data_IF_575063523893
#
_entry.id   IF_575063523893
#
_cell.length_a   1.000
_cell.length_b   1.000
_cell.length_c   1.000
_cell.angle_alpha   90.00
_cell.angle_beta   90.00
_cell.angle_gamma   90.00
#
_symmetry.space_group_name_H-M   'P 1'
#
loop_
_entity.id
_entity.type
_entity.pdbx_description
1 polymer ?
#
# COMPACT_ATOMS: atom_id res chain seq x y z
N UNK A 1 26.07 2.30 -16.87
CA UNK A 1 25.21 1.08 -15.84
C UNK A 1 23.76 1.67 -16.56
N UNK A 2 23.36 0.76 -17.90
CA UNK A 2 22.00 0.69 -18.44
C UNK A 2 20.87 0.60 -17.26
N UNK A 3 20.39 0.75 -17.10
CA UNK A 3 19.22 0.82 -16.31
C UNK A 3 17.92 0.22 -17.51
N UNK A 4 17.94 -1.16 -17.21
CA UNK A 4 17.12 -1.71 -18.29
C UNK A 4 16.09 -2.10 -17.35
N UNK A 5 14.77 -1.15 -17.76
CA UNK A 5 13.10 -1.16 -17.47
C UNK A 5 12.97 -2.45 -18.07
N UNK A 6 12.82 -3.64 -17.48
CA UNK A 6 11.93 -4.28 -18.06
C UNK A 6 11.19 -4.79 -16.84
N UNK A 7 10.32 -3.80 -16.16
CA UNK A 7 9.04 -4.01 -14.89
C UNK A 7 8.45 -4.95 -16.37
N UNK A 8 7.79 -6.55 -16.06
CA UNK A 8 6.48 -6.78 -16.18
C UNK A 8 5.70 -5.74 -16.06
N UNK A 9 5.57 -4.73 -16.23
CA UNK A 9 4.50 -3.76 -15.98
C UNK A 9 3.49 -4.54 -16.95
N UNK A 10 2.93 -4.88 -16.53
CA UNK A 10 1.29 -5.11 -17.33
C UNK A 10 1.25 -3.47 -17.22
N UNK A 11 1.33 -2.60 -17.92
CA UNK A 11 0.76 -0.86 -18.04
C UNK A 11 -1.09 -1.67 -18.09
N UNK A 12 -1.44 -0.66 -17.15
CA UNK A 12 -3.30 -0.45 -16.89
C UNK A 12 -3.02 0.03 -18.50
N UNK A 13 -3.15 -1.09 -19.77
CA UNK A 13 -3.36 -0.86 -21.09
C UNK A 13 -4.98 -0.43 -21.14
N UNK A 14 -5.69 0.51 -20.97
CA UNK A 14 -6.92 0.88 -21.29
C UNK A 14 -6.46 0.38 -22.57
N UNK A 15 -7.05 -0.21 -23.23
CA UNK A 15 -8.05 -0.77 -24.65
C UNK A 15 -8.77 -0.67 -25.06
N UNK A 16 -9.84 0.89 -25.83
CA UNK A 16 -11.11 0.37 -26.03
C UNK A 16 -11.35 -1.10 -26.56
N UNK A 17 -12.95 -1.17 -25.87
CA UNK A 17 -13.36 -2.03 -26.46
C UNK A 17 -13.75 -1.88 -27.46
N UNK A 18 -14.96 -2.88 -28.30
CA UNK A 18 -15.41 -2.44 -29.68
C UNK A 18 -16.88 -2.04 -29.36
N UNK A 19 -16.96 -1.52 -28.33
CA UNK A 19 -18.15 -0.69 -28.07
C UNK A 19 -17.75 0.53 -27.62
N UNK A 20 -16.40 0.90 -27.46
CA UNK A 20 -16.43 2.57 -26.64
C UNK A 20 -16.56 2.73 -25.22
N UNK A 21 -16.74 1.01 -24.17
CA UNK A 21 -16.63 1.07 -23.52
C UNK A 21 -15.40 0.70 -22.23
N UNK A 22 -14.89 1.85 -21.51
CA UNK A 22 -13.31 1.55 -20.83
C UNK A 22 -13.43 0.02 -20.01
N UNK A 23 -12.84 -0.97 -20.57
CA UNK A 23 -12.30 -2.23 -19.48
C UNK A 23 -11.83 -2.06 -18.58
N UNK A 24 -12.49 -1.95 -17.22
CA UNK A 24 -11.45 -1.60 -16.07
C UNK A 24 -10.64 -3.64 -16.06
N UNK A 25 -9.52 -3.08 -15.95
CA UNK A 25 -8.53 -4.06 -15.19
C UNK A 25 -8.45 -4.06 -13.85
N UNK A 26 -8.14 -5.00 -13.22
CA UNK A 26 -8.62 -5.01 -11.60
C UNK A 26 -6.97 -4.19 -11.75
N UNK A 27 -7.06 -3.59 -10.74
CA UNK A 27 -5.40 -3.09 -10.32
C UNK A 27 -4.52 -3.94 -9.60
N UNK A 28 -3.50 -4.03 -10.65
CA UNK A 28 -2.57 -5.07 -9.80
C UNK A 28 -2.15 -3.98 -8.96
N UNK A 29 -2.36 -4.32 -7.21
CA UNK A 29 -1.50 -3.68 -6.45
C UNK A 29 0.18 -3.75 -6.75
N UNK A 30 0.63 -2.31 -6.79
CA UNK A 30 1.91 -2.30 -6.49
C UNK A 30 2.84 -2.75 -6.13
N UNK A 31 2.99 -3.87 -4.93
CA UNK A 31 4.05 -4.40 -4.46
C UNK A 31 5.34 -4.73 -5.53
N UNK A 32 4.86 -5.00 -6.62
CA UNK A 32 6.18 -4.81 -7.60
C UNK A 32 6.33 -3.22 -8.34
N UNK A 33 5.79 -2.07 -7.80
CA UNK A 33 6.10 -1.00 -7.80
C UNK A 33 7.32 -0.39 -6.98
N UNK A 34 7.21 -1.21 -5.79
CA UNK A 34 8.84 -0.84 -5.22
C UNK A 34 9.63 -0.87 -6.08
N UNK A 35 10.64 -0.15 -6.41
CA UNK A 35 11.69 -0.08 -7.44
C UNK A 35 12.82 -0.80 -6.32
N UNK A 36 12.52 -1.88 -6.33
CA UNK A 36 13.54 -2.54 -6.13
C UNK A 36 14.83 -3.28 -7.06
N UNK A 37 15.95 -3.29 -6.42
CA UNK A 37 17.01 -3.99 -7.41
C UNK A 37 16.48 -5.53 -7.72
N UNK A 38 16.18 -5.76 -9.21
CA UNK A 38 16.06 -7.12 -9.64
C UNK A 38 16.69 -8.21 -9.13
N UNK A 39 18.22 -8.18 -8.81
CA UNK A 39 18.44 -9.41 -8.16
C UNK A 39 18.34 -9.04 -6.06
N UNK A 40 17.51 -8.26 -5.66
CA UNK A 40 17.31 -8.38 -4.13
C UNK A 40 17.38 -9.46 -3.66
N UNK A 41 16.54 -10.38 -4.00
CA UNK A 41 16.51 -12.15 -3.32
C UNK A 41 16.51 -13.44 -4.56
N UNK A 42 17.72 -13.02 -5.25
CA UNK A 42 18.12 -13.82 -6.07
C UNK A 42 18.84 -14.55 -5.48
N UNK A 43 18.76 -15.86 -4.93
CA UNK A 43 19.54 -16.85 -4.60
C UNK A 43 19.97 -18.17 -5.71
N UNK A 44 20.79 -19.06 -5.16
CA UNK A 44 21.11 -20.13 -6.06
C UNK A 44 21.09 -21.48 -5.09
N UNK A 45 20.37 -21.89 -5.93
CA UNK A 45 20.28 -23.62 -5.37
C UNK A 45 21.54 -24.52 -5.36
N UNK A 46 21.68 -24.89 -4.26
CA UNK A 46 22.89 -25.68 -4.02
C UNK A 46 22.89 -26.88 -5.32
N UNK A 47 21.58 -27.74 -4.85
CA UNK A 47 21.36 -28.73 -5.97
C UNK A 47 21.77 -28.43 -7.35
N UNK A 48 20.90 -27.78 -7.77
CA UNK A 48 21.22 -27.48 -9.15
C UNK A 48 22.03 -26.49 -10.44
N UNK A 49 22.25 -25.51 -8.86
CA UNK A 49 23.02 -24.26 -9.28
C UNK A 49 22.31 -23.04 -9.67
N UNK A 50 21.28 -23.22 -10.31
CA UNK A 50 20.31 -22.32 -10.84
C UNK A 50 19.80 -21.36 -9.80
N UNK A 51 19.82 -19.70 -10.72
CA UNK A 51 18.95 -18.65 -9.68
C UNK A 51 17.80 -19.18 -9.59
N UNK A 52 17.06 -18.84 -8.07
CA UNK A 52 15.98 -18.65 -7.86
C UNK A 52 15.55 -17.33 -7.02
N UNK A 53 14.37 -16.84 -6.93
CA UNK A 53 13.74 -15.74 -5.78
C UNK A 53 12.86 -16.07 -5.26
N UNK A 54 12.37 -15.23 -4.63
CA UNK A 54 10.49 -15.16 -3.60
C UNK A 54 10.09 -14.57 -4.74
N UNK A 55 9.81 -14.35 -5.82
CA UNK A 55 8.71 -13.07 -6.24
C UNK A 55 7.49 -13.70 -6.47
N UNK A 56 7.14 -14.74 -6.66
CA UNK A 56 5.82 -16.18 -6.12
C UNK A 56 5.32 -15.64 -5.22
N UNK A 57 6.21 -15.61 -4.09
CA UNK A 57 5.33 -15.66 -2.80
C UNK A 57 4.57 -14.28 -2.37
N UNK A 58 5.66 -13.30 -2.77
CA UNK A 58 5.27 -11.55 -2.84
C UNK A 58 3.93 -11.37 -4.10
N UNK A 59 3.98 -12.41 -5.07
CA UNK A 59 3.08 -12.46 -5.92
C UNK A 59 1.45 -13.06 -5.57
N UNK A 60 1.83 -14.00 -4.12
CA UNK A 60 1.02 -14.37 -3.86
C UNK A 60 -0.03 -13.65 -2.90
N UNK A 61 1.11 -12.82 -2.07
CA UNK A 61 0.27 -11.80 -1.03
C UNK A 61 -0.05 -10.49 -1.92
N UNK A 62 0.73 -9.92 -3.12
CA UNK A 62 -0.03 -9.12 -4.16
C UNK A 62 -1.27 -9.25 -4.28
N UNK A 63 -1.46 -10.24 -4.54
CA UNK A 63 -3.23 -10.75 -5.18
C UNK A 63 -4.30 -10.57 -4.11
N UNK A 64 -3.75 -11.05 -3.33
CA UNK A 64 -4.99 -11.63 -1.42
C UNK A 64 -5.00 -9.84 -1.43
N UNK A 65 -4.17 -8.91 -0.94
CA UNK A 65 -3.97 -7.56 -1.01
C UNK A 65 -4.56 -6.79 -1.85
N UNK A 66 -4.51 -7.12 -3.60
CA UNK A 66 -5.28 -6.46 -4.39
C UNK A 66 -6.87 -6.40 -4.38
N UNK A 67 -7.42 -7.83 -3.80
CA UNK A 67 -8.81 -8.22 -4.00
C UNK A 67 -9.21 -7.11 -2.96
N UNK A 68 -8.48 -6.87 -1.41
CA UNK A 68 -9.42 -5.70 -0.73
C UNK A 68 -8.98 -4.53 -1.30
N UNK A 69 -8.21 -3.83 -1.61
CA UNK A 69 -8.02 -2.44 -2.50
C UNK A 69 -8.93 -2.27 -3.47
N UNK A 70 -9.07 -3.38 -4.52
CA UNK A 70 -10.16 -3.32 -5.42
C UNK A 70 -11.71 -3.17 -4.73
N UNK A 71 -11.88 -3.93 -4.01
CA UNK A 71 -13.29 -3.79 -3.05
C UNK A 71 -13.25 -2.29 -2.67
N UNK A 72 -12.49 -1.74 -2.10
CA UNK A 72 -12.66 -0.43 -1.64
C UNK A 72 -12.33 0.65 -2.37
N UNK A 73 -11.81 1.09 -3.25
CA UNK A 73 -11.45 1.74 -4.42
C UNK A 73 -12.21 1.79 -5.52
N UNK A 74 -13.15 0.14 -5.93
CA UNK A 74 -13.85 -0.05 -7.53
C UNK A 74 -15.42 0.07 -6.88
N UNK A 75 -15.76 -0.48 -5.75
CA UNK A 75 -16.63 -0.37 -5.00
C UNK A 75 -16.93 0.67 -4.51
N UNK A 76 -16.05 1.04 -3.75
CA UNK A 76 -16.57 1.95 -2.52
C UNK A 76 -16.84 1.36 -0.97
N UNK A 77 -16.37 0.23 -1.08
CA UNK A 77 -17.17 -0.27 0.43
C UNK A 77 -16.29 -0.13 1.64
N UNK A 78 -16.24 1.25 1.77
CA UNK A 78 -15.78 1.83 2.93
C UNK A 78 -15.77 1.44 4.25
N UNK A 79 -17.14 1.19 4.59
CA UNK A 79 -17.11 0.87 5.75
C UNK A 79 -16.83 -0.54 6.40
N UNK A 80 -16.46 -1.32 5.28
CA UNK A 80 -15.95 -2.59 5.62
C UNK A 80 -14.40 -2.78 6.26
N UNK A 81 -14.01 -1.15 6.87
CA UNK A 81 -12.84 -0.82 7.37
C UNK A 81 -12.73 -1.30 8.45
N UNK A 82 -14.49 -1.01 9.37
CA UNK A 82 -14.26 -1.07 10.36
C UNK A 82 -14.53 -2.47 10.78
N UNK A 83 -14.57 -4.03 9.91
CA UNK A 83 -14.86 -5.31 10.48
C UNK A 83 -13.74 -5.52 10.73
N UNK A 84 -13.25 -6.53 12.02
CA UNK A 84 -12.65 -6.56 12.70
C UNK A 84 -12.78 -8.60 12.47
N UNK A 85 -13.09 -9.25 11.38
CA UNK A 85 -13.92 -10.86 12.26
C UNK A 85 -12.27 -11.77 11.38
N UNK A 86 -11.91 -12.18 12.33
CA UNK A 86 -10.77 -13.52 11.80
C UNK A 86 -11.00 -13.81 10.13
N UNK A 87 -10.59 -13.62 9.12
CA UNK A 87 -9.96 -14.09 7.85
C UNK A 87 -11.00 -12.64 6.96
N UNK A 88 -11.68 -11.69 7.78
CA UNK A 88 -12.07 -10.52 6.51
C UNK A 88 -11.61 -9.24 7.29
N UNK A 89 -10.42 -8.95 7.47
CA UNK A 89 -10.26 -7.26 8.22
C UNK A 89 -9.57 -6.44 7.12
N UNK A 90 -10.42 -5.86 6.65
CA UNK A 90 -9.50 -4.97 5.53
C UNK A 90 -8.34 -4.02 5.96
N UNK A 91 -9.00 -3.36 7.36
CA UNK A 91 -7.74 -2.41 8.26
C UNK A 91 -6.52 -3.11 8.49
N UNK A 92 -6.43 -4.61 8.75
CA UNK A 92 -5.25 -5.61 8.97
C UNK A 92 -4.94 -5.85 7.62
N UNK A 93 -5.06 -5.95 6.86
CA UNK A 93 -4.92 -6.17 5.42
C UNK A 93 -4.43 -4.75 4.46
N UNK A 94 -4.72 -3.77 4.91
CA UNK A 94 -4.17 -2.28 4.62
C UNK A 94 -2.97 -1.90 5.31
N UNK A 95 -2.93 -2.01 6.48
CA UNK A 95 -2.04 -1.77 7.11
C UNK A 95 -0.59 -2.70 6.90
N UNK A 96 -1.10 -3.68 7.28
CA UNK A 96 0.08 -4.66 6.65
C UNK A 96 1.20 -4.77 5.10
N UNK A 97 -0.28 -3.65 4.32
CA UNK A 97 0.74 -3.85 3.06
C UNK A 97 1.06 -2.28 3.34
N UNK A 98 1.04 -1.47 3.99
CA UNK A 98 1.70 -0.51 4.32
C UNK A 98 2.76 -0.49 4.93
N UNK A 99 3.00 -1.20 6.15
CA UNK A 99 4.07 -1.97 6.92
C UNK A 99 5.30 -2.51 5.72
N UNK A 100 4.44 -3.54 4.61
CA UNK A 100 5.42 -4.65 3.96
C UNK A 100 6.01 -3.47 2.90
N UNK A 101 5.25 -2.62 2.42
CA UNK A 101 5.86 -1.21 1.34
C UNK A 101 6.95 -0.64 1.76
N UNK A 102 6.85 -0.27 3.33
CA UNK A 102 7.59 0.52 3.67
C UNK A 102 9.19 -0.09 4.05
N UNK A 103 8.97 -1.95 4.45
CA UNK A 103 9.88 -2.45 4.58
C UNK A 103 10.87 -2.98 3.18
N UNK A 104 10.09 -3.72 2.17
CA UNK A 104 10.48 -3.47 0.93
C UNK A 104 11.12 -2.34 0.25
N UNK A 105 10.82 -1.31 0.63
CA UNK A 105 11.13 0.14 0.12
C UNK A 105 12.31 0.18 0.56
N UNK A 106 13.02 0.26 1.80
CA UNK A 106 13.98 0.10 2.53
C UNK A 106 15.59 -0.22 1.02
N UNK A 107 15.03 -1.52 0.92
CA UNK A 107 15.48 -1.88 -0.06
C UNK A 107 16.00 -1.34 -1.54
N UNK A 108 15.15 -0.35 -1.69
CA UNK A 108 15.22 0.07 -3.30
C UNK A 108 16.27 1.14 -3.06
N UNK A 109 17.37 0.95 -4.40
CA UNK A 109 18.97 1.49 -4.45
C UNK A 109 18.12 3.41 -4.56
N UNK A 110 17.01 3.37 -4.75
CA UNK A 110 16.45 5.88 -5.21
C UNK A 110 16.08 5.64 -3.52
N UNK A 111 15.92 5.01 -2.84
CA UNK A 111 15.89 5.48 -1.26
C UNK A 111 16.16 6.63 -0.35
N UNK A 112 16.02 7.79 0.01
CA UNK A 112 16.67 8.45 0.11
C UNK A 112 16.50 8.55 1.54
N UNK A 113 16.26 7.99 2.42
CA UNK A 113 16.03 7.99 4.05
C UNK A 113 17.15 7.77 4.57
N UNK A 114 17.72 8.88 4.92
CA UNK A 114 19.14 8.59 5.88
C UNK A 114 19.65 7.74 6.37
N UNK A 115 18.20 7.15 7.60
CA UNK A 115 18.44 6.37 8.58
C UNK A 115 17.94 5.16 8.11
N UNK A 116 18.29 4.88 6.08
CA UNK A 116 17.70 3.55 5.84
C UNK A 116 18.63 2.52 6.29
N UNK A 117 19.87 2.53 6.45
CA UNK A 117 20.60 1.26 6.53
C UNK A 117 20.87 0.66 8.22
N UNK A 118 20.20 1.95 9.02
CA UNK A 118 19.98 1.69 10.49
C UNK A 118 18.59 0.73 10.90
N UNK A 119 17.95 1.46 9.74
CA UNK A 119 17.06 0.50 10.02
C UNK A 119 16.64 -0.58 9.33
N UNK A 120 17.34 -1.08 8.56
CA UNK A 120 17.65 -2.13 8.01
C UNK A 120 18.39 -3.15 8.69
N UNK A 121 19.38 -2.71 9.07
CA UNK A 121 20.02 -3.66 10.43
C UNK A 121 19.13 -4.01 11.32
N UNK A 122 18.96 -2.89 11.94
CA UNK A 122 17.63 -3.38 12.90
C UNK A 122 16.54 -4.43 12.98
N UNK A 123 16.23 -3.91 11.65
CA UNK A 123 14.89 -5.74 11.58
C UNK A 123 15.98 -6.87 10.71
N UNK A 124 17.36 -6.93 10.16
CA UNK A 124 17.82 -8.36 10.49
C UNK A 124 18.38 -8.42 10.89
N UNK A 125 18.43 -7.84 12.85
CA UNK A 125 19.59 -7.95 13.70
C UNK A 125 19.25 -9.31 13.94
N UNK A 126 17.84 -9.76 14.26
CA UNK A 126 17.67 -10.79 15.23
C UNK A 126 17.82 -12.27 14.14
N UNK A 127 17.38 -12.32 12.75
CA UNK A 127 17.73 -12.72 11.99
C UNK A 127 19.25 -13.52 11.82
N UNK A 128 20.21 -12.13 11.95
CA UNK A 128 21.82 -12.64 11.41
C UNK A 128 22.03 -12.50 12.28
N UNK A 129 21.51 -12.60 14.03
CA UNK A 129 22.05 -13.02 15.46
C UNK A 129 22.00 -14.31 15.47
N UNK A 130 20.58 -14.68 14.85
CA UNK A 130 19.96 -16.06 15.07
C UNK A 130 20.22 -17.06 14.00
N UNK A 131 21.34 -16.69 12.90
CA UNK A 131 20.67 -17.52 11.55
C UNK A 131 20.90 -18.70 11.76
N UNK A 132 22.00 -19.22 12.26
CA UNK A 132 22.27 -20.59 12.36
C UNK A 132 21.24 -21.61 13.42
N UNK A 133 20.53 -21.42 13.97
CA UNK A 133 19.52 -21.78 14.68
C UNK A 133 17.97 -21.51 13.49
N UNK A 134 17.76 -20.54 13.18
CA UNK A 134 16.57 -20.79 12.02
C UNK A 134 17.20 -21.64 10.88
N UNK A 135 18.27 -21.67 10.24
CA UNK A 135 18.65 -22.76 8.98
C UNK A 135 18.45 -24.01 9.66
N UNK A 136 18.85 -23.77 10.83
CA UNK A 136 18.35 -25.76 11.26
C UNK A 136 16.80 -26.03 11.47
N UNK A 137 16.32 -25.15 11.84
CA UNK A 137 14.95 -25.27 12.01
C UNK A 137 14.09 -25.30 11.02
N UNK A 138 14.00 -24.27 10.08
CA UNK A 138 13.89 -24.93 8.72
C UNK A 138 14.15 -26.15 8.39
N UNK A 139 15.36 -26.41 8.09
CA UNK A 139 15.39 -27.93 7.30
C UNK A 139 14.97 -29.21 8.07
N UNK A 140 14.63 -28.68 9.39
CA UNK A 140 13.88 -29.96 10.35
C UNK A 140 12.52 -30.05 9.56
N UNK A 141 12.26 -28.87 9.32
CA UNK A 141 10.52 -28.59 9.00
C UNK A 141 9.98 -30.13 8.38
N UNK A 142 10.69 -30.59 7.43
CA UNK A 142 9.79 -31.54 6.68
C UNK A 142 9.89 -33.19 7.55
N UNK A 143 10.59 -33.33 9.24
CA UNK A 143 10.55 -34.18 9.82
C UNK A 143 9.95 -33.93 10.92
N UNK A 144 9.80 -32.65 11.67
CA UNK A 144 9.27 -32.13 12.51
C UNK A 144 7.75 -31.65 12.37
N UNK A 145 7.41 -30.90 11.05
CA UNK A 145 6.46 -30.43 11.14
C UNK A 145 5.58 -30.60 9.30
N UNK A 146 5.52 -32.12 8.67
CA UNK A 146 5.36 -32.47 7.50
C UNK A 146 3.77 -31.43 6.58
N UNK A 147 3.16 -31.59 7.67
CA UNK A 147 2.06 -30.94 7.36
C UNK A 147 1.85 -29.40 6.46
N UNK A 148 2.99 -28.84 7.37
CA UNK A 148 3.26 -27.23 6.68
C UNK A 148 3.92 -27.62 5.26
N UNK A 149 4.58 -28.67 5.21
CA UNK A 149 5.40 -28.66 3.76
C UNK A 149 4.82 -28.93 2.49
N UNK A 150 3.10 -28.58 2.77
CA UNK A 150 1.82 -28.83 1.59
C UNK A 150 2.15 -27.50 1.12
N UNK A 151 2.47 -26.30 2.25
CA UNK A 151 2.31 -24.73 1.43
C UNK A 151 3.78 -24.50 0.86
N UNK A 152 3.58 -23.68 0.11
CA UNK A 152 4.52 -23.25 -1.35
C UNK A 152 5.27 -22.18 -0.32
N UNK A 153 5.16 -21.87 0.70
CA UNK A 153 6.27 -20.55 1.66
C UNK A 153 7.02 -21.56 1.74
N UNK A 154 6.74 -22.28 2.65
CA UNK A 154 7.63 -23.22 3.55
C UNK A 154 8.65 -23.94 2.51
N UNK A 155 8.02 -24.40 1.96
CA UNK A 155 8.93 -25.06 0.47
C UNK A 155 10.04 -23.98 -0.05
N UNK A 156 9.56 -22.97 -0.11
CA UNK A 156 10.44 -21.71 -0.25
C UNK A 156 11.45 -21.23 0.24
N UNK A 157 11.18 -21.65 1.84
CA UNK A 157 11.77 -21.35 3.02
C UNK A 157 12.71 -22.34 2.78
N UNK A 158 12.76 -23.78 2.54
CA UNK A 158 13.54 -25.00 3.09
C UNK A 158 14.42 -24.68 1.58
N UNK A 159 14.51 -23.92 0.89
CA UNK A 159 15.18 -23.96 -0.94
C UNK A 159 15.58 -22.47 -0.37
N UNK A 160 15.43 -21.65 0.64
CA UNK A 160 16.04 -20.55 0.93
C UNK A 160 17.34 -21.09 1.98
N UNK A 161 17.14 -22.04 2.77
CA UNK A 161 17.92 -22.45 3.91
C UNK A 161 19.07 -23.34 2.93
N UNK A 162 18.48 -24.12 1.94
CA UNK A 162 19.54 -25.13 1.48
C UNK A 162 20.24 -24.64 0.15
N UNK A 163 20.17 -23.09 -0.12
CA UNK A 163 20.83 -22.51 -0.98
C UNK A 163 22.00 -22.22 -0.73
N UNK A 164 23.07 -22.18 -2.02
CA UNK A 164 24.46 -22.00 -1.99
C UNK A 164 24.70 -20.50 -1.73
N UNK A 165 23.94 -19.41 -1.81
CA UNK A 165 24.00 -18.21 -1.62
C UNK A 165 24.25 -17.47 -0.38
N UNK A 166 25.15 -16.33 -0.11
CA UNK A 166 25.97 -16.01 1.01
C UNK A 166 24.33 -15.68 2.26
N UNK A 167 25.01 -15.37 3.87
CA UNK A 167 24.22 -15.56 4.50
C UNK A 167 23.71 -14.34 4.44
N UNK A 168 23.81 -13.42 3.99
CA UNK A 168 23.40 -11.58 3.70
C UNK A 168 22.23 -11.89 2.85
N UNK A 169 22.21 -12.69 2.18
CA UNK A 169 20.79 -12.97 1.21
C UNK A 169 19.98 -14.10 1.27
N UNK A 170 20.29 -15.02 2.06
CA UNK A 170 19.41 -15.49 2.90
C UNK A 170 18.65 -15.27 4.23
N UNK A 171 19.54 -14.57 4.80
CA UNK A 171 19.24 -13.57 5.98
C UNK A 171 17.56 -12.81 5.11
N UNK A 172 17.84 -11.67 4.53
CA UNK A 172 17.24 -11.34 3.49
C UNK A 172 15.87 -11.59 3.34
N UNK A 173 16.36 -12.92 2.34
CA UNK A 173 14.70 -14.08 1.91
C UNK A 173 14.27 -14.15 2.99
N UNK A 174 14.69 -14.38 4.06
CA UNK A 174 13.94 -15.09 5.20
C UNK A 174 13.66 -14.21 6.14
N UNK A 175 14.13 -13.47 6.41
CA UNK A 175 13.00 -12.23 6.71
C UNK A 175 12.64 -11.31 5.95
N UNK A 176 12.19 -11.91 4.74
CA UNK A 176 11.07 -11.22 4.12
C UNK A 176 9.91 -12.50 3.76
N UNK A 177 10.37 -13.87 3.66
CA UNK A 177 9.13 -14.69 3.82
C UNK A 177 8.91 -15.43 5.06
N UNK A 178 9.62 -14.80 6.72
CA UNK A 178 8.94 -14.43 7.67
C UNK A 178 7.88 -13.74 8.07
N UNK A 179 8.10 -12.25 7.96
CA UNK A 179 7.20 -11.34 7.48
C UNK A 179 5.99 -11.43 6.73
N UNK A 180 5.86 -11.97 5.62
CA UNK A 180 4.92 -12.55 4.90
C UNK A 180 4.00 -13.64 5.47
N UNK A 181 4.87 -14.71 5.79
CA UNK A 181 3.88 -15.93 7.18
C UNK A 181 3.57 -15.19 7.92
N UNK A 182 4.22 -13.91 9.06
CA UNK A 182 3.41 -13.60 9.92
C UNK A 182 1.82 -12.99 9.24
N UNK A 183 1.89 -12.03 8.13
CA UNK A 183 0.73 -10.79 7.59
C UNK A 183 -0.56 -12.03 7.40
N UNK A 184 0.20 -12.98 6.87
CA UNK A 184 -1.03 -14.11 6.38
C UNK A 184 -1.51 -14.72 7.48
N UNK A 185 -0.75 -14.38 8.43
CA UNK A 185 -1.40 -15.56 9.74
C UNK A 185 -0.83 -16.87 9.69
N UNK A 186 0.28 -17.46 9.18
CA UNK A 186 0.56 -18.85 9.54
C UNK A 186 1.75 -18.56 10.11
N UNK A 187 1.64 -19.92 10.62
CA UNK A 187 3.02 -20.33 11.86
C UNK A 187 4.12 -19.37 11.28
N UNK A 188 5.04 -18.65 12.10
CA UNK A 188 6.28 -18.59 12.00
C UNK A 188 7.02 -18.26 13.55
N UNK A 189 8.50 -18.14 13.54
CA UNK A 189 9.13 -18.32 14.76
C UNK A 189 9.51 -17.03 14.84
N UNK A 190 9.05 -15.86 13.73
CA UNK A 190 9.31 -14.65 13.70
C UNK A 190 8.18 -13.38 13.29
N UNK A 191 7.95 -12.75 14.32
CA UNK A 191 7.08 -11.83 13.73
C UNK A 191 6.94 -10.37 14.41
N UNK A 192 7.99 -9.77 13.56
CA UNK A 192 8.48 -8.53 14.11
C UNK A 192 7.98 -7.69 13.48
N UNK A 193 7.19 -7.98 11.99
CA UNK A 193 6.29 -6.91 10.95
C UNK A 193 4.84 -6.73 11.62
N UNK A 194 4.07 -7.72 12.22
CA UNK A 194 2.71 -7.34 13.12
C UNK A 194 3.40 -6.53 14.56
N UNK A 195 4.02 -6.71 14.80
CA UNK A 195 4.53 -5.83 16.08
C UNK A 195 4.85 -4.93 15.72
N UNK A 196 5.66 -4.30 14.48
CA UNK A 196 5.87 -2.81 14.20
C UNK A 196 4.64 -2.36 13.20
N UNK A 197 3.84 -3.20 12.77
CA UNK A 197 2.32 -2.55 12.42
C UNK A 197 1.35 -2.14 13.25
N UNK A 198 1.53 -3.11 14.86
CA UNK A 198 0.77 -2.77 15.48
C UNK A 198 1.40 -1.43 16.85
N UNK A 199 2.77 -1.15 16.55
CA UNK A 199 3.22 0.03 17.14
C UNK A 199 2.64 0.94 16.31
N UNK A 200 2.44 1.09 15.40
CA UNK A 200 2.19 2.05 14.43
C UNK A 200 0.61 2.60 14.12
N UNK A 201 -0.11 1.72 14.29
CA UNK A 201 -1.76 1.65 13.57
C UNK A 201 -2.42 1.08 14.87
N UNK A 202 -2.32 0.18 15.76
CA UNK A 202 -3.13 -0.40 16.43
C UNK A 202 -3.90 1.06 17.76
N UNK A 203 -3.24 2.30 17.46
CA UNK A 203 -4.44 3.56 17.88
C UNK A 203 -4.86 3.96 16.72
N UNK A 204 -5.15 3.26 15.95
CA UNK A 204 -5.84 4.35 15.07
C UNK A 204 -7.59 4.69 15.19
N UNK A 205 -8.06 5.86 15.41
CA UNK A 205 -9.09 6.52 15.89
C UNK A 205 -10.12 6.77 14.76
N UNK A 206 -9.69 7.49 13.62
CA UNK A 206 -10.38 7.71 12.84
C UNK A 206 -9.60 7.09 10.75
N UNK A 207 -10.58 6.75 10.49
CA UNK A 207 -9.75 6.71 8.92
C UNK A 207 -10.38 7.58 8.06
N UNK A 208 -9.54 8.32 7.71
CA UNK A 208 -10.32 9.56 6.50
C UNK A 208 -9.86 8.76 5.31
N UNK A 209 -10.88 8.95 4.37
CA UNK A 209 -10.61 8.27 3.01
C UNK A 209 -10.96 9.84 1.86
N UNK A 210 -9.90 10.05 1.53
CA UNK A 210 -9.74 11.48 0.63
C UNK A 210 -9.88 10.91 -0.91
N UNK A 211 -11.01 11.29 -1.59
CA UNK A 211 -11.36 11.03 -2.75
C UNK A 211 -10.92 12.08 -3.69
N UNK A 212 -10.32 12.45 -4.54
CA UNK A 212 -10.04 13.66 -5.76
C UNK A 212 -11.72 14.77 -6.28
N UNK A 213 -12.56 13.80 -6.45
CA UNK A 213 -13.55 14.01 -6.75
C UNK A 213 -14.18 13.60 -8.40
N UNK A 214 -12.76 12.85 -8.86
CA UNK A 214 -12.61 12.03 -10.25
C UNK A 214 -13.41 10.63 -10.17
N UNK A 215 -13.60 10.07 -10.94
CA UNK A 215 -13.54 8.95 -11.66
C UNK A 215 -12.84 8.45 -11.33
N UNK A 216 -12.15 7.10 -11.28
CA UNK A 216 -11.23 6.53 -11.57
C UNK A 216 -10.63 5.98 -13.00
N UNK A 217 -11.53 6.23 -13.67
CA UNK A 217 -11.12 6.05 -15.06
C UNK A 217 -11.54 7.43 -16.05
N UNK A 218 -11.18 8.08 -15.15
CA UNK A 218 -11.61 9.38 -15.69
C UNK A 218 -9.86 10.52 -16.83
N UNK A 219 -10.40 10.76 -17.61
CA UNK A 219 -9.32 11.07 -18.60
C UNK A 219 -9.15 12.77 -18.46
N UNK A 220 -9.88 13.43 -17.25
CA UNK A 220 -10.19 15.02 -17.36
C UNK A 220 -8.09 15.59 -16.79
N UNK A 221 -7.80 16.62 -17.01
CA UNK A 221 -6.56 16.85 -16.23
C UNK A 221 -7.11 17.44 -15.09
N UNK A 222 -6.34 17.15 -14.12
CA UNK A 222 -6.71 16.62 -12.60
C UNK A 222 -5.69 16.52 -11.48
N UNK A 223 -5.49 17.28 -10.42
CA UNK A 223 -5.08 16.55 -9.41
C UNK A 223 -4.84 15.03 -9.18
N UNK A 224 -3.64 14.22 -9.44
CA UNK A 224 -3.65 12.85 -8.59
C UNK A 224 -2.90 12.76 -7.84
N UNK A 225 -3.29 11.53 -6.65
CA UNK A 225 -1.91 11.17 -5.96
C UNK A 225 -0.92 10.52 -6.15
N UNK A 226 0.05 10.85 -6.11
CA UNK A 226 1.28 9.98 -6.68
C UNK A 226 1.57 8.40 -6.14
N UNK A 227 1.19 7.95 -6.72
CA UNK A 227 1.68 6.16 -6.00
C UNK A 227 3.06 6.29 -6.26
N UNK A 228 3.54 6.11 -5.16
CA UNK A 228 4.88 6.30 -5.20
C UNK A 228 5.54 4.58 -4.29
N UNK A 229 6.74 4.25 -4.40
CA UNK A 229 7.54 3.15 -3.79
C UNK A 229 7.54 3.22 -2.12
N UNK A 230 6.99 4.50 -1.85
CA UNK A 230 6.58 4.77 -0.63
C UNK A 230 4.84 4.98 -0.79
N UNK A 231 4.06 3.71 -0.77
CA UNK A 231 3.05 3.87 -0.69
C UNK A 231 2.41 4.48 0.59
N UNK A 232 3.41 4.36 2.16
CA UNK A 232 3.00 4.72 2.81
C UNK A 232 3.80 6.19 3.02
N UNK A 233 3.07 7.20 3.72
CA UNK A 233 3.60 8.51 3.85
C UNK A 233 3.08 8.97 5.47
N UNK A 234 4.61 9.22 5.95
CA UNK A 234 4.34 9.68 8.02
C UNK A 234 3.95 10.92 8.26
N UNK A 235 2.95 11.27 8.72
CA UNK A 235 2.71 12.75 9.25
C UNK A 235 2.81 12.98 10.62
N UNK A 236 3.86 12.88 11.63
CA UNK A 236 4.15 12.53 12.59
C UNK A 236 3.81 13.39 13.52
N UNK A 237 3.87 14.63 13.29
CA UNK A 237 3.72 16.15 14.12
C UNK A 237 2.08 16.16 13.96
N UNK A 238 1.11 16.01 13.08
CA UNK A 238 -0.14 15.70 13.20
C UNK A 238 -1.07 14.36 13.37
N UNK A 239 0.02 13.21 13.50
CA UNK A 239 -0.76 11.91 14.14
C UNK A 239 -1.09 11.62 12.94
N UNK A 240 -1.02 11.79 11.77
CA UNK A 240 -1.44 11.21 10.56
C UNK A 240 -0.85 10.72 9.49
N UNK A 241 -1.02 9.52 8.82
CA UNK A 241 -0.78 8.51 8.30
C UNK A 241 -1.38 7.79 7.06
N UNK A 242 -0.86 8.67 5.95
CA UNK A 242 -1.24 8.37 4.62
C UNK A 242 -0.69 7.21 4.16
N UNK A 243 -1.56 6.48 3.28
CA UNK A 243 -1.35 5.46 2.27
C UNK A 243 -2.38 5.96 0.82
N UNK A 244 -1.45 6.01 0.15
CA UNK A 244 -1.98 6.39 -1.22
C UNK A 244 -2.45 4.86 -1.59
N UNK A 245 -3.61 4.78 -2.27
CA UNK A 245 -3.85 3.04 -2.77
C UNK A 245 -4.26 3.70 -4.60
N UNK A 246 -4.34 4.63 -4.67
CA UNK A 246 -4.95 4.41 -6.36
C UNK A 246 -4.57 6.27 -6.73
N UNK A 247 -4.63 6.74 -8.05
CA UNK A 247 -4.41 8.18 -8.49
C UNK A 247 -5.63 8.92 -7.67
N UNK A 248 -6.69 8.41 -7.45
CA UNK A 248 -8.26 9.27 -7.06
C UNK A 248 -8.51 8.97 -5.52
N UNK A 249 -7.43 7.65 -5.46
CA UNK A 249 -8.09 7.25 -3.54
C UNK A 249 -6.78 7.34 -2.44
N UNK A 250 -6.81 8.30 -1.39
CA UNK A 250 -5.47 7.64 -0.42
C UNK A 250 -6.64 7.84 0.73
N UNK A 251 -6.16 6.88 1.71
CA UNK A 251 -6.38 6.67 3.31
C UNK A 251 -5.62 7.44 4.13
N UNK A 252 -6.10 8.22 5.01
CA UNK A 252 -5.46 8.72 6.26
C UNK A 252 -5.86 7.85 7.67
N UNK A 253 -5.05 7.56 8.45
CA UNK A 253 -5.38 6.86 9.75
C UNK A 253 -4.94 8.00 10.51
N UNK A 254 -5.84 8.31 11.43
CA UNK A 254 -5.31 9.50 12.61
C UNK A 254 -4.84 8.66 13.52
N UNK A 255 -4.28 8.68 14.43
CA UNK A 255 -3.64 7.95 15.83
C UNK A 255 -4.32 8.67 16.87
N UNK A 256 -4.65 8.05 17.49
CA UNK A 256 -5.48 8.45 18.98
C UNK A 256 -4.79 7.97 19.83
N UNK A 257 -6.14 7.90 21.02
CA UNK A 257 -6.32 7.08 22.29
C UNK A 257 -7.36 6.34 22.43
N UNK A 258 -7.86 5.42 21.30
CA UNK A 258 -9.15 4.54 21.39
C UNK A 258 -8.74 3.51 22.56
N UNK A 259 -9.64 2.74 22.68
CA UNK A 259 -9.85 1.76 23.79
C UNK A 259 -10.33 0.35 23.15
N UNK A 260 -10.40 0.32 22.32
CA UNK A 260 -11.39 -0.58 21.30
C UNK A 260 -11.38 -0.20 19.62
N UNK A 261 -10.69 -1.27 19.31
CA UNK A 261 -10.84 -0.98 17.53
C UNK A 261 -12.61 -0.64 17.04
N UNK A 262 -12.62 0.49 16.98
CA UNK A 262 -13.82 0.78 16.29
C UNK A 262 -13.71 2.60 15.59
N UNK A 263 -12.98 2.42 14.49
CA UNK A 263 -12.49 3.61 14.02
C UNK A 263 -13.96 4.39 13.44
N UNK A 264 -13.95 5.69 13.02
CA UNK A 264 -14.45 6.84 12.84
C UNK A 264 -14.54 6.93 11.58
N UNK A 265 -15.02 6.71 10.53
CA UNK A 265 -14.68 6.58 8.91
C UNK A 265 -15.48 7.63 8.84
N UNK A 266 -14.80 8.62 7.74
CA UNK A 266 -14.82 10.18 7.30
C UNK A 266 -14.31 10.04 5.97
N UNK A 267 -15.29 10.22 4.99
CA UNK A 267 -15.25 10.32 3.76
C UNK A 267 -14.99 12.27 3.09
N UNK A 268 -14.12 12.41 2.36
CA UNK A 268 -13.70 13.54 2.24
C UNK A 268 -13.80 13.49 0.34
N UNK A 269 -14.35 14.55 -0.02
CA UNK A 269 -14.61 14.51 -1.96
C UNK A 269 -15.08 16.19 -2.37
N UNK A 270 -14.70 16.33 -3.07
CA UNK A 270 -15.27 17.23 -4.03
C UNK A 270 -16.56 17.09 -4.45
N UNK A 271 -16.96 15.52 -4.51
CA UNK A 271 -17.80 15.27 -5.16
C UNK A 271 -18.37 14.17 -4.90
N UNK A 272 -19.31 14.44 -3.67
CA UNK A 272 -18.84 12.90 -2.74
C UNK A 272 -20.91 12.10 -3.57
N UNK A 273 -21.55 12.53 -4.26
CA UNK A 273 -22.26 12.49 -5.29
C UNK A 273 -22.13 11.20 -6.12
N UNK A 274 -20.90 11.25 -6.80
CA UNK A 274 -20.00 10.09 -7.39
C UNK A 274 -19.87 8.95 -6.81
N UNK A 275 -20.09 8.77 -5.64
CA UNK A 275 -19.49 7.85 -4.87
C UNK A 275 -20.45 6.74 -5.06
N UNK A 276 -20.52 5.37 -4.80
CA UNK A 276 -21.49 4.31 -4.88
C UNK A 276 -21.78 4.62 -3.61
N UNK A 277 -21.04 4.55 -2.51
CA UNK A 277 -21.61 4.16 -1.31
C UNK A 277 -22.21 5.80 0.16
N UNK A 278 -22.18 7.13 -1.47
CA UNK A 278 -22.54 8.00 -0.95
C UNK A 278 -23.95 7.80 0.13
N UNK A 279 -25.12 6.86 0.32
CA UNK A 279 -25.75 6.92 1.42
C UNK A 279 -26.11 5.72 2.65
N UNK A 280 -24.19 5.53 2.29
CA UNK A 280 -24.30 4.85 3.82
C UNK A 280 -24.16 5.27 4.67
N UNK A 281 -24.81 5.12 5.99
CA UNK A 281 -25.39 5.50 7.09
C UNK A 281 -23.98 5.39 8.00
N UNK A 282 -23.07 4.70 7.81
CA UNK A 282 -22.17 3.90 8.66
C UNK A 282 -21.00 5.44 8.62
N UNK A 283 -21.17 5.80 7.16
CA UNK A 283 -19.51 6.79 7.12
C UNK A 283 -20.08 7.89 7.40
N UNK A 284 -19.16 8.93 7.27
CA UNK A 284 -19.54 10.56 7.43
C UNK A 284 -19.20 11.19 6.12
N UNK A 285 -20.10 11.99 5.50
CA UNK A 285 -19.24 12.53 3.93
C UNK A 285 -18.89 13.94 4.90
N UNK A 286 -18.29 14.37 3.68
CA UNK A 286 -17.64 16.01 4.08
C UNK A 286 -17.70 16.54 2.49
N UNK A 287 -17.90 17.19 2.06
CA UNK A 287 -18.04 17.77 1.24
C UNK A 287 -16.80 19.00 0.91
N UNK A 288 -15.84 18.74 0.08
CA UNK A 288 -14.50 19.94 0.35
C UNK A 288 -14.33 20.07 -1.35
N UNK A 289 -13.44 21.29 -0.97
CA UNK A 289 -12.61 21.92 -2.68
C UNK A 289 -12.04 20.72 -3.03
N UNK A 290 -11.53 21.37 -4.39
CA UNK A 290 -10.34 20.71 -4.93
C UNK A 290 -8.95 21.43 -4.29
N UNK A 291 -9.20 21.95 -3.81
CA UNK A 291 -7.85 22.96 -3.13
C UNK A 291 -7.53 22.51 -2.02
N UNK A 292 -8.64 21.73 -0.89
CA UNK A 292 -8.54 20.52 0.11
C UNK A 292 -7.48 19.56 -0.52
N UNK A 293 -8.16 19.34 -1.41
CA UNK A 293 -7.35 17.78 -2.18
C UNK A 293 -6.26 18.09 -2.72
N UNK A 294 -5.71 19.00 -3.40
CA UNK A 294 -4.55 19.98 -3.52
C UNK A 294 -3.54 19.72 -2.06
N UNK A 295 -4.06 20.56 -1.53
CA UNK A 295 -3.15 20.52 -0.04
C UNK A 295 -2.72 19.49 0.12
N UNK A 296 -3.54 18.24 0.69
CA UNK A 296 -3.10 16.79 1.04
C UNK A 296 -2.13 16.37 -0.24
N UNK A 297 -2.42 16.50 -1.41
CA UNK A 297 -1.55 15.82 -2.24
C UNK A 297 -0.12 16.73 -2.45
N UNK A 298 -0.06 17.45 -2.35
CA UNK A 298 0.94 18.57 -1.56
C UNK A 298 1.96 18.11 -0.54
N UNK A 299 1.04 17.71 0.71
CA UNK A 299 1.52 17.28 1.41
C UNK A 299 2.20 15.71 1.41
N UNK A 300 1.42 14.95 0.84
CA UNK A 300 1.93 13.45 0.57
C UNK A 300 3.27 13.63 -0.60
N UNK A 301 3.23 14.42 -1.94
CA UNK A 301 4.17 14.33 -2.82
C UNK A 301 5.43 15.18 -1.68
N UNK A 302 5.12 16.27 -0.52
CA UNK A 302 6.68 16.59 -0.33
C UNK A 302 7.45 15.53 0.79
N UNK A 303 6.47 14.61 1.32
CA UNK A 303 7.07 13.65 1.71
C UNK A 303 7.65 12.82 0.94
N UNK A 304 7.04 12.24 0.15
CA UNK A 304 7.30 10.94 -1.48
C UNK A 304 8.73 12.09 -1.87
N UNK A 305 8.88 13.19 -2.03
CA UNK A 305 10.09 13.85 -3.09
C UNK A 305 11.78 13.25 -2.07
N UNK A 306 11.08 13.76 -1.01
CA UNK A 306 11.84 13.47 0.29
C UNK A 306 12.82 12.51 0.39
N UNK A 307 11.53 11.00 0.20
CA UNK A 307 12.27 9.65 0.84
C UNK A 307 12.35 8.97 -0.48
N UNK A 308 12.41 9.06 -2.43
CA UNK A 308 12.16 8.80 -3.17
C UNK A 308 12.69 9.88 -4.39
N UNK A 309 13.79 8.73 -5.47
CA UNK A 309 14.36 9.53 -6.82
C UNK A 309 12.89 9.29 -7.90
N UNK A 310 12.18 8.34 -7.17
CA UNK A 310 11.19 8.22 -8.62
C UNK A 310 9.88 8.52 -7.46
N UNK A 311 8.68 9.33 -8.77
CA UNK A 311 7.20 9.38 -8.43
C UNK A 311 6.67 8.68 -9.48
N UNK A 312 5.24 8.44 -9.64
CA UNK A 312 4.88 8.40 -10.47
C UNK A 312 3.58 9.34 -10.43
N UNK A 313 4.02 10.45 -10.75
CA UNK A 313 3.21 11.44 -11.48
C UNK A 313 2.05 11.38 -12.84
N UNK A 314 1.15 11.44 -12.50
CA UNK A 314 0.33 11.45 -14.13
C UNK A 314 0.69 12.72 -14.78
N UNK A 315 0.71 12.31 -16.44
CA UNK A 315 1.07 13.44 -17.38
C UNK A 315 0.73 14.45 -17.02
N UNK A 316 1.42 15.27 -17.44
CA UNK A 316 0.61 17.11 -17.62
C UNK A 316 0.29 18.00 -16.25
N UNK A 317 1.15 18.17 -15.27
CA UNK A 317 1.64 19.37 -14.67
C UNK A 317 1.42 20.52 -15.79
N UNK A 318 0.91 20.31 -17.11
CA UNK A 318 1.50 21.29 -18.32
C UNK A 318 0.66 22.52 -18.55
N UNK A 319 -0.32 22.86 -17.33
CA UNK A 319 -0.95 23.72 -18.07
C UNK A 319 -1.79 24.47 -16.12
N UNK A 320 -0.35 24.23 -15.16
CA UNK A 320 -0.49 25.34 -14.01
C UNK A 320 -1.63 26.74 -14.28
N UNK A 321 -1.13 26.94 -14.99
CA UNK A 321 -2.10 28.57 -15.47
C UNK A 321 -3.69 28.67 -15.27
N UNK A 322 -3.72 27.83 -16.62
CA UNK A 322 -5.33 27.31 -16.74
C UNK A 322 -6.20 26.57 -15.37
N UNK A 323 -5.02 25.98 -14.57
CA UNK A 323 -5.91 25.40 -13.44
C UNK A 323 -6.47 26.60 -12.70
N UNK A 324 -4.82 27.38 -12.20
CA UNK A 324 -5.09 28.71 -11.16
C UNK A 324 -6.28 29.70 -11.99
N UNK A 325 -6.63 29.69 -13.62
CA UNK A 325 -7.81 30.04 -13.82
C UNK A 325 -9.31 29.73 -13.30
N UNK A 326 -8.90 28.93 -13.69
CA UNK A 326 -10.07 27.74 -13.39
C UNK A 326 -10.47 27.94 -11.71
N UNK A 327 -9.68 27.84 -10.83
CA UNK A 327 -9.95 28.40 -9.29
C UNK A 327 -10.37 29.76 -9.30
N UNK A 328 -9.81 31.03 -9.86
CA UNK A 328 -10.36 31.90 -9.83
C UNK A 328 -11.95 32.58 -10.06
N UNK A 329 -11.99 31.74 -11.60
CA UNK A 329 -13.50 31.50 -11.94
C UNK A 329 -14.73 30.86 -11.06
N UNK A 330 -14.25 29.74 -10.41
CA UNK A 330 -15.22 28.70 -9.69
C UNK A 330 -14.87 28.54 -8.04
N UNK A 331 -14.57 30.01 -7.72
CA UNK A 331 -14.65 29.83 -6.24
C UNK A 331 -15.17 29.20 -5.01
N UNK A 332 -16.65 29.28 -5.57
CA UNK A 332 -17.50 28.06 -4.73
C UNK A 332 -16.88 26.61 -4.66
N UNK A 333 -16.10 25.96 -5.86
CA UNK A 333 -15.89 24.74 -5.95
C UNK A 333 -14.11 24.35 -5.60
N UNK A 334 -13.35 26.18 -5.94
CA UNK A 334 -12.18 26.07 -5.22
C UNK A 334 -11.31 26.86 -4.23
N UNK A 335 -11.64 26.40 -3.26
CA UNK A 335 -11.68 27.18 -1.90
C UNK A 335 -10.99 26.13 -0.43
N UNK A 336 -10.27 26.76 0.00
CA UNK A 336 -9.48 25.75 1.46
C UNK A 336 -10.37 25.64 2.45
N UNK A 337 -11.54 24.90 3.29
CA UNK A 337 -12.27 24.78 4.08
C UNK A 337 -11.18 25.32 5.52
N UNK A 338 -11.33 25.89 6.28
CA UNK A 338 -10.65 25.78 7.41
C UNK A 338 -11.38 24.60 8.42
N UNK A 339 -12.92 24.42 8.46
CA UNK A 339 -14.07 23.44 8.82
C UNK A 339 -14.45 23.03 7.90
N UNK A 340 -14.50 21.69 7.18
CA UNK A 340 -14.99 20.92 5.89
C UNK A 340 -16.75 20.50 6.70
N UNK A 341 -17.65 20.69 5.82
CA UNK A 341 -18.63 20.94 6.46
C UNK A 341 -19.22 19.73 6.38
N UNK A 342 -19.94 18.58 7.35
CA UNK A 342 -20.95 17.59 6.87
C UNK A 342 -21.62 17.28 5.66
N UNK A 343 -21.43 16.43 4.69
CA UNK A 343 -22.41 16.88 3.68
C UNK A 343 -23.37 15.44 3.90
N UNK A 344 -24.85 15.87 3.05
CA UNK A 344 -25.79 14.58 3.43
C UNK A 344 -26.55 14.60 2.23
N UNK A 345 -26.89 13.41 1.67
CA UNK A 345 -27.20 13.20 0.34
C UNK A 345 -28.75 13.95 0.30
N UNK A 346 -28.81 14.44 -0.60
CA UNK A 346 -30.33 15.10 -1.14
C UNK A 346 -31.47 13.89 -1.15
N UNK A 347 -32.25 14.33 0.26
CA UNK A 347 -33.23 12.91 -0.17
C UNK A 347 -33.76 13.19 -1.53
N UNK A 348 -34.11 11.90 -2.17
CA UNK A 348 -34.90 12.24 -3.70
C UNK A 348 -35.90 13.10 -3.46
N UNK A 349 -36.43 14.24 -3.94
CA UNK A 349 -37.95 14.75 -3.68
C UNK A 349 -38.85 14.23 -4.35
N UNK A 350 -39.63 13.80 -3.10
CA UNK A 350 -41.07 13.05 -3.18
C UNK A 350 -41.68 13.64 -4.66
N UNK A 351 -41.71 13.06 -5.84
CA UNK A 351 -42.46 13.88 -6.63
C UNK A 351 -42.89 12.77 -7.48
#
# INVERSE_FOLDING_TARGET
>A
MRLSLAVRSRQIEAYPSHTGDNVLYEQPLPISSVAVAKNLFRLIDAKTGEAFDIEEELWAYERLTAAVVNDIIHEHNFSRLRLAKPGDFPFETLTSFAVMQLLLNLHNPQNKNPYKQDLLDHFHHDIEMHFEEYIKSIQSLPGTQPALMNDSFYQKLLRVANASSSREDKCRAIFTLFSLLAILNKPTPYDMINVFRNKIFSRTSVIEIIHTGHAFDSTNPRPVFAIAPNIFCLYTKQNRIYLPLSHNFTLCFIIGSPLTFRPRIDVFSPRPELLKCCDDRHLNFYKVSFDYIDNVMSTIDMYNVGNSSTFYSAYQLSDVEKYLDLQEKDHQYYYTPADPVRWLPQQPDSL
#
